data_IF_996495628667
#
_entry.id   IF_996495628667
#
_cell.length_a   1.000
_cell.length_b   1.000
_cell.length_c   1.000
_cell.angle_alpha   90.00
_cell.angle_beta   90.00
_cell.angle_gamma   90.00
#
_symmetry.space_group_name_H-M   'P 1'
#
loop_
_entity.id
_entity.type
_entity.pdbx_description
1 polymer ?
#
# COMPACT_ATOMS: atom_id res chain seq x y z
N UNK A 1 -5.38 -0.69 -9.26
CA UNK A 1 -5.74 -0.06 -8.00
C UNK A 1 -4.51 1.27 -8.10
N UNK A 2 -3.36 0.71 -7.98
CA UNK A 2 -2.11 1.84 -8.28
C UNK A 2 -1.84 2.48 -9.03
N UNK A 3 -1.82 2.26 -10.55
CA UNK A 3 -2.12 3.50 -11.74
C UNK A 3 -3.12 4.56 -11.61
N UNK A 4 -4.40 3.84 -10.66
CA UNK A 4 -5.56 5.27 -11.08
C UNK A 4 -4.93 6.10 -9.42
N UNK A 5 -4.67 5.44 -8.33
CA UNK A 5 -3.99 6.28 -7.49
C UNK A 5 -2.88 7.03 -7.88
N UNK A 6 -1.57 6.68 -8.76
CA UNK A 6 -0.64 7.34 -9.44
C UNK A 6 -0.95 8.08 -10.05
N UNK A 7 -1.95 8.12 -10.90
CA UNK A 7 -2.68 8.98 -12.26
C UNK A 7 -3.44 10.31 -11.89
N UNK A 8 -4.60 9.43 -10.38
CA UNK A 8 -5.02 11.04 -9.38
C UNK A 8 -3.95 11.53 -8.92
N UNK A 9 -3.13 11.39 -8.25
CA UNK A 9 -2.35 12.03 -7.51
C UNK A 9 -1.43 12.70 -8.31
N UNK A 10 -1.25 12.66 -9.66
CA UNK A 10 -0.11 13.19 -10.21
C UNK A 10 -1.38 14.40 -10.87
N UNK A 11 -2.47 13.99 -11.22
CA UNK A 11 -2.97 15.79 -11.66
C UNK A 11 -3.79 16.19 -10.47
N UNK A 12 -4.19 15.83 -9.10
CA UNK A 12 -4.57 16.65 -8.07
C UNK A 12 -3.11 17.44 -8.03
N UNK A 13 -2.84 18.55 -8.19
CA UNK A 13 -1.88 19.28 -8.34
C UNK A 13 -2.65 20.46 -6.93
N UNK A 14 -3.76 20.50 -7.04
CA UNK A 14 -4.57 21.62 -6.34
C UNK A 14 -5.87 21.16 -5.61
N UNK A 15 -5.73 21.44 -3.81
CA UNK A 15 -6.50 21.04 -3.23
C UNK A 15 -7.04 19.51 -2.45
N UNK A 16 -7.71 20.02 -1.64
CA UNK A 16 -8.07 18.69 -0.32
C UNK A 16 -8.48 17.46 -0.58
N UNK A 17 -9.07 17.07 -2.00
CA UNK A 17 -9.89 16.25 -2.47
C UNK A 17 -9.00 15.19 -1.92
N UNK A 18 -10.33 13.83 -1.57
CA UNK A 18 -9.78 12.52 -1.36
C UNK A 18 -10.02 11.42 -2.19
N UNK A 19 -9.32 10.70 -1.74
CA UNK A 19 -9.71 9.08 -2.87
C UNK A 19 -10.39 8.18 -1.78
N UNK A 20 -11.29 7.80 -1.64
CA UNK A 20 -12.51 7.02 -1.47
C UNK A 20 -12.27 5.55 -1.73
N UNK A 21 -12.08 4.62 -0.74
CA UNK A 21 -11.38 3.24 -1.47
C UNK A 21 -12.81 2.34 -0.20
N UNK A 22 -13.36 1.72 -0.90
CA UNK A 22 -14.19 1.36 -0.48
C UNK A 22 -14.52 -0.26 -1.36
N UNK A 23 -14.83 -1.46 0.07
CA UNK A 23 -15.15 -2.88 -0.38
C UNK A 23 -16.59 -3.01 0.45
N UNK A 24 -17.11 -4.10 0.89
CA UNK A 24 -18.66 -4.39 1.21
C UNK A 24 -18.16 -3.48 2.57
N UNK A 25 -17.21 -4.08 3.82
CA UNK A 25 -17.14 -3.47 5.01
C UNK A 25 -16.30 -2.44 5.12
N UNK A 26 -15.55 -2.58 3.76
CA UNK A 26 -14.01 -1.00 3.46
C UNK A 26 -12.97 -1.91 5.22
N UNK A 27 -13.24 -2.98 5.18
CA UNK A 27 -11.72 -3.18 6.38
C UNK A 27 -10.99 -4.05 5.40
N UNK A 28 -10.94 -5.31 5.03
CA UNK A 28 -10.16 -6.17 5.03
C UNK A 28 -9.55 -6.51 3.38
N UNK A 29 -10.29 -6.27 2.43
CA UNK A 29 -9.83 -6.02 0.77
C UNK A 29 -9.29 -3.86 0.74
N UNK A 30 -10.00 -3.56 1.41
CA UNK A 30 -9.75 -2.10 1.42
C UNK A 30 -8.51 -1.83 2.29
N UNK A 31 -7.99 -1.84 3.50
CA UNK A 31 -7.02 -2.00 3.87
C UNK A 31 -5.68 -2.66 3.49
N UNK A 32 -6.13 -3.80 2.88
CA UNK A 32 -5.02 -4.52 2.07
C UNK A 32 -4.90 -3.60 0.40
N UNK A 33 -5.43 -3.11 -0.09
CA UNK A 33 -4.83 -1.85 -1.01
C UNK A 33 -4.34 -0.64 -0.44
N UNK A 34 -4.61 -0.03 0.32
CA UNK A 34 -4.38 1.22 1.05
C UNK A 34 -2.78 0.92 1.68
N UNK A 35 -2.44 -0.38 2.77
CA UNK A 35 -1.52 -0.36 3.22
C UNK A 35 -0.37 -1.18 2.04
N UNK A 36 -0.51 -1.89 1.16
CA UNK A 36 0.18 -2.37 0.31
C UNK A 36 0.53 -0.89 -0.63
N UNK A 37 -0.12 -0.35 -1.08
CA UNK A 37 -0.18 1.26 -1.39
C UNK A 37 0.83 2.17 -1.07
N UNK A 38 1.17 2.34 0.37
CA UNK A 38 1.43 2.83 1.05
C UNK A 38 2.93 2.74 1.31
N UNK A 39 2.67 1.16 1.44
CA UNK A 39 4.37 0.31 1.82
C UNK A 39 5.17 0.41 0.38
N UNK A 40 4.91 0.70 -0.58
CA UNK A 40 5.27 0.49 -2.01
C UNK A 40 5.17 1.46 -2.85
N UNK A 41 4.76 3.29 -2.46
CA UNK A 41 4.70 4.18 -3.21
C UNK A 41 5.24 5.03 -1.66
N UNK A 42 4.70 5.34 -1.24
CA UNK A 42 5.17 6.45 0.29
C UNK A 42 6.25 6.17 1.21
N UNK A 43 6.85 4.90 1.28
CA UNK A 43 8.01 5.04 2.21
C UNK A 43 7.50 4.28 3.06
N UNK A 44 6.15 3.93 3.73
CA UNK A 44 5.99 3.47 5.09
C UNK A 44 6.08 1.59 5.20
N UNK A 45 6.89 1.66 6.40
CA UNK A 45 7.03 0.05 6.39
C UNK A 45 5.50 -0.55 6.25
N UNK A 46 5.39 -1.95 6.32
CA UNK A 46 4.64 -2.84 6.38
C UNK A 46 3.39 -2.81 7.64
N UNK A 47 4.80 -2.77 8.61
CA UNK A 47 4.25 -2.49 10.03
C UNK A 47 3.15 -1.00 10.30
N UNK A 48 4.15 0.14 10.04
CA UNK A 48 3.34 1.56 10.25
C UNK A 48 2.07 1.61 9.11
N UNK A 49 2.56 0.79 7.99
CA UNK A 49 0.97 1.27 7.16
C UNK A 49 0.19 0.49 7.46
N UNK A 50 0.01 -0.54 8.14
CA UNK A 50 -0.77 -1.36 8.60
C UNK A 50 -1.90 -0.21 10.01
N UNK A 51 -0.79 -0.02 11.04
CA UNK A 51 -1.35 0.42 11.81
C UNK A 51 -1.96 1.74 11.41
N UNK A 52 -1.58 2.66 10.34
CA UNK A 52 -2.24 3.89 10.25
C UNK A 52 -3.60 3.40 9.45
N UNK A 53 -3.83 2.53 8.39
CA UNK A 53 -5.34 2.41 8.43
C UNK A 53 -5.93 1.85 9.50
N UNK A 54 -5.60 0.91 10.62
CA UNK A 54 -6.17 0.39 11.47
C UNK A 54 -6.63 1.35 12.85
N UNK A 55 -5.69 2.48 12.68
CA UNK A 55 -6.24 3.65 13.47
C UNK A 55 -6.75 4.45 13.56
N UNK A 56 -6.70 5.04 11.70
CA UNK A 56 -8.17 5.94 11.19
C UNK A 56 -9.00 5.30 10.90
N UNK A 57 -9.56 3.39 10.68
CA UNK A 57 -10.67 2.95 10.53
C UNK A 57 -11.17 2.32 11.82
N UNK A 58 -10.77 2.60 12.61
CA UNK A 58 -11.15 2.02 13.84
C UNK A 58 -11.32 0.20 14.19
N UNK A 59 -10.68 -0.42 13.55
CA UNK A 59 -11.21 -1.99 13.42
C UNK A 59 -9.85 -2.42 12.84
N UNK A 60 -9.30 -3.43 13.05
CA UNK A 60 -8.13 -4.51 12.90
C UNK A 60 -7.96 -5.15 11.40
N UNK A 61 -7.51 -5.29 10.96
CA UNK A 61 -7.17 -6.28 9.46
C UNK A 61 -7.75 -7.60 9.77
N UNK A 62 -8.52 -8.21 9.40
CA UNK A 62 -9.04 -10.15 10.39
C UNK A 62 -8.53 -10.71 9.36
N UNK A 63 -8.24 -10.37 7.68
CA UNK A 63 -7.83 -11.69 7.54
C UNK A 63 -6.48 -11.36 7.14
N UNK A 64 -5.71 -12.54 8.03
CA UNK A 64 -4.22 -13.10 7.61
C UNK A 64 -3.32 -13.15 6.66
N UNK A 65 -4.21 -13.64 5.84
CA UNK A 65 -3.68 -13.90 4.63
C UNK A 65 -3.21 -12.81 3.59
N UNK A 66 -4.16 -11.65 3.93
CA UNK A 66 -3.37 -9.84 3.78
C UNK A 66 -2.18 -9.32 4.18
N UNK A 67 -2.32 -9.82 5.62
CA UNK A 67 -1.49 -9.28 6.63
C UNK A 67 -0.08 -10.18 6.29
N UNK A 68 -0.17 -10.96 5.98
CA UNK A 68 1.09 -12.07 5.79
C UNK A 68 1.97 -11.32 4.86
N UNK A 69 0.57 -11.12 3.36
CA UNK A 69 1.61 -10.75 2.16
C UNK A 69 2.03 -9.06 2.22
N UNK A 70 1.08 -8.25 3.05
CA UNK A 70 1.99 -6.78 3.38
C UNK A 70 3.26 -7.07 4.15
N UNK A 71 3.50 -7.56 5.06
CA UNK A 71 4.71 -8.07 5.55
C UNK A 71 5.85 -8.22 4.78
N UNK A 72 7.00 -7.64 5.26
CA UNK A 72 8.58 -7.67 5.00
C UNK A 72 8.89 -9.54 4.19
N UNK A 73 8.45 -10.72 5.01
CA UNK A 73 8.45 -11.97 4.34
C UNK A 73 8.16 -12.38 3.57
N UNK A 74 7.34 -11.35 2.69
CA UNK A 74 6.41 -11.64 1.97
C UNK A 74 7.52 -10.97 0.14
N UNK A 75 8.42 -10.23 0.77
CA UNK A 75 8.92 -9.64 -0.26
C UNK A 75 10.26 -9.68 -0.27
N UNK A 76 10.81 -10.66 0.49
CA UNK A 76 12.16 -11.63 0.13
C UNK A 76 12.34 -12.22 -0.30
N UNK A 77 11.50 -12.81 -1.01
CA UNK A 77 11.34 -14.19 -2.31
C UNK A 77 10.83 -13.74 -3.62
N UNK A 78 10.44 -12.54 -3.66
CA UNK A 78 10.06 -11.96 -5.24
C UNK A 78 10.76 -11.85 -6.16
N UNK A 79 11.68 -11.44 -7.31
CA UNK A 79 11.70 -11.49 -7.69
C UNK A 79 10.15 -10.83 -8.49
N UNK A 80 9.86 -10.16 -8.12
CA UNK A 80 8.64 -9.32 -8.85
C UNK A 80 9.02 -8.90 -9.98
N UNK A 81 8.93 -9.22 -10.88
CA UNK A 81 8.83 -8.52 -12.23
C UNK A 81 7.48 -7.91 -12.78
N UNK A 82 7.76 -6.46 -12.32
CA UNK A 82 6.46 -5.90 -12.44
C UNK A 82 5.51 -5.88 -13.75
N UNK A 83 4.84 -6.03 -13.95
CA UNK A 83 3.86 -6.22 -15.43
C UNK A 83 4.04 -4.69 -15.93
N UNK A 84 4.70 -3.84 -15.43
CA UNK A 84 5.35 -2.83 -16.06
C UNK A 84 6.40 -2.51 -16.51
N UNK A 85 7.08 -2.98 -15.53
CA UNK A 85 8.44 -2.94 -15.97
C UNK A 85 9.57 -1.47 -15.28
N UNK A 86 10.44 -2.05 -14.53
CA UNK A 86 11.09 -0.71 -14.35
C UNK A 86 11.30 0.34 -13.06
N UNK A 87 11.10 -0.49 -11.69
CA UNK A 87 11.80 -0.41 -10.34
C UNK A 87 11.64 -1.82 -9.68
N UNK A 88 13.04 -2.01 -9.08
CA UNK A 88 13.78 -2.96 -8.78
C UNK A 88 13.94 -2.32 -7.01
N UNK A 89 13.52 -3.18 -6.24
CA UNK A 89 13.90 -2.72 -4.21
C UNK A 89 14.86 -2.45 -4.49
N UNK A 90 16.13 -2.41 -5.02
CA UNK A 90 17.20 -1.88 -4.54
C UNK A 90 17.56 -1.28 -4.36
N UNK A 91 17.07 0.20 -4.87
CA UNK A 91 17.11 1.95 -4.75
C UNK A 91 16.64 1.97 -3.24
N UNK A 92 15.92 1.03 -2.54
CA UNK A 92 15.75 1.78 -1.23
C UNK A 92 16.63 1.49 0.05
N UNK A 93 17.44 0.74 -0.16
CA UNK A 93 18.88 0.27 0.38
C UNK A 93 19.77 1.45 0.65
N UNK A 94 19.80 2.27 0.00
CA UNK A 94 21.16 3.42 -0.38
C UNK A 94 20.94 4.89 0.41
N UNK A 95 19.80 4.81 1.10
CA UNK A 95 19.51 6.30 2.05
C UNK A 95 18.99 5.88 3.44
N UNK A 96 20.44 5.05 4.16
CA UNK A 96 19.96 4.53 5.30
C UNK A 96 21.62 4.52 6.02
#
# INVERSE_FOLDING_TARGET
FFRTVDAYLHKSQEGDSLIGVHCTHGLNRTGYFICRYMSLRMGFTPTEAISAFEDARGYKIERQPYINDIEPSSLQHMEYQSPLGGYSYDEYQINN
#
